data_IF_932212860274
#
_entry.id   IF_932212860274
#
_cell.length_a   1.000
_cell.length_b   1.000
_cell.length_c   1.000
_cell.angle_alpha   90.00
_cell.angle_beta   90.00
_cell.angle_gamma   90.00
#
_symmetry.space_group_name_H-M   'P 1'
#
loop_
_entity.id
_entity.type
_entity.pdbx_description
1 polymer ?
#
# COMPACT_ATOMS: atom_id res chain seq x y z
N UNK A 1 -1.83 24.53 -9.38
CA UNK A 1 -1.40 24.14 -7.67
C UNK A 1 -3.06 23.08 -7.79
N UNK A 2 -2.82 21.90 -8.15
CA UNK A 2 -3.96 20.79 -7.54
C UNK A 2 -3.80 19.91 -6.12
N UNK A 3 -4.40 19.20 -5.48
CA UNK A 3 -4.04 18.66 -4.60
C UNK A 3 -4.76 16.96 -5.39
N UNK A 4 -4.17 16.31 -5.34
CA UNK A 4 -4.85 14.79 -5.92
C UNK A 4 -4.77 13.80 -4.50
N UNK A 5 -5.28 13.32 -4.10
CA UNK A 5 -5.73 12.89 -2.82
C UNK A 5 -5.58 11.04 -3.75
N UNK A 6 -4.87 9.82 -3.04
CA UNK A 6 -4.44 8.68 -3.44
C UNK A 6 -4.81 8.03 -2.04
N UNK A 7 -6.25 6.49 -2.44
CA UNK A 7 -6.73 5.93 -1.40
C UNK A 7 -5.82 4.28 -2.22
N UNK A 8 -5.36 4.21 -1.24
CA UNK A 8 -4.23 2.29 -1.68
C UNK A 8 -4.94 1.63 -0.18
N UNK A 9 -5.96 0.41 -0.70
CA UNK A 9 -6.20 -0.34 0.05
C UNK A 9 -5.26 -1.51 -0.38
N UNK A 10 -4.87 -2.03 0.73
CA UNK A 10 -3.45 -2.81 0.73
C UNK A 10 -3.54 -3.55 2.07
N UNK A 11 -2.32 -4.81 1.62
CA UNK A 11 -1.72 -5.43 3.05
C UNK A 11 -0.29 -5.30 2.91
N UNK A 12 0.62 -5.29 3.87
CA UNK A 12 2.04 -5.11 3.73
C UNK A 12 2.75 -5.88 3.26
N UNK A 13 1.97 -7.53 3.31
CA UNK A 13 2.51 -8.78 3.18
C UNK A 13 2.51 -9.26 1.05
N UNK A 14 1.73 -8.22 0.56
CA UNK A 14 0.95 -8.44 -0.37
C UNK A 14 2.35 -7.78 -1.45
N UNK A 15 2.43 -8.93 -2.25
CA UNK A 15 4.42 -8.46 -3.38
C UNK A 15 3.75 -7.34 -4.57
N UNK A 16 2.45 -7.85 -4.71
CA UNK A 16 1.62 -6.51 -5.88
C UNK A 16 1.13 -5.43 -5.11
N UNK A 17 1.49 -5.58 -4.06
CA UNK A 17 0.75 -4.06 -3.02
C UNK A 17 2.52 -3.24 -3.40
N UNK A 18 3.57 -3.73 -2.89
CA UNK A 18 4.74 -2.96 -3.14
C UNK A 18 5.16 -2.86 -4.19
N UNK A 19 4.56 -3.72 -5.63
CA UNK A 19 5.09 -3.39 -6.79
C UNK A 19 4.19 -1.84 -7.61
N UNK A 20 2.93 -2.08 -6.99
CA UNK A 20 1.70 -1.24 -7.06
C UNK A 20 2.09 0.27 -6.83
N UNK A 21 2.61 0.14 -5.44
CA UNK A 21 3.09 1.33 -4.98
C UNK A 21 4.39 2.59 -5.46
N UNK A 22 5.55 1.52 -5.77
CA UNK A 22 6.56 1.75 -6.46
C UNK A 22 6.28 2.19 -8.06
N UNK A 23 5.37 2.07 -9.17
CA UNK A 23 4.64 1.92 -10.01
C UNK A 23 3.89 3.31 -9.80
N UNK A 24 3.44 3.22 -8.99
CA UNK A 24 2.64 4.60 -8.44
C UNK A 24 3.61 5.97 -8.18
N UNK A 25 4.60 5.53 -7.36
CA UNK A 25 5.37 6.59 -6.86
C UNK A 25 5.89 7.08 -8.51
N UNK A 26 6.86 6.10 -9.17
CA UNK A 26 7.02 6.63 -10.37
C UNK A 26 6.39 7.11 -11.27
N UNK A 27 4.89 6.59 -11.62
CA UNK A 27 3.82 7.67 -12.21
C UNK A 27 4.05 9.29 -12.04
N UNK A 28 3.92 9.25 -10.37
CA UNK A 28 3.62 10.78 -9.93
C UNK A 28 4.70 11.55 -10.25
N UNK A 29 6.32 10.79 -10.14
CA UNK A 29 7.65 11.56 -10.66
C UNK A 29 7.49 12.14 -11.99
N UNK A 30 6.53 11.15 -12.94
CA UNK A 30 6.99 11.28 -14.25
C UNK A 30 5.73 12.54 -14.43
N UNK A 31 5.09 12.61 -13.97
CA UNK A 31 3.69 13.58 -14.05
C UNK A 31 4.33 14.81 -13.65
N UNK A 32 5.06 14.80 -12.65
CA UNK A 32 5.26 16.05 -11.90
C UNK A 32 6.32 16.90 -12.97
N UNK A 33 6.61 15.85 -13.08
CA UNK A 33 8.36 16.48 -14.29
C UNK A 33 7.42 16.65 -16.16
N UNK A 34 6.42 15.87 -16.42
CA UNK A 34 6.49 16.17 -17.94
C UNK A 34 5.00 16.57 -18.14
N UNK A 35 4.09 17.06 -16.88
CA UNK A 35 2.70 17.17 -17.06
C UNK A 35 2.87 19.19 -17.36
N UNK A 36 2.02 19.89 -18.12
CA UNK A 36 1.79 21.09 -17.96
C UNK A 36 1.45 21.68 -16.20
N UNK A 37 2.23 22.37 -15.54
CA UNK A 37 1.64 22.62 -14.29
C UNK A 37 1.89 21.64 -12.91
N UNK A 38 2.39 20.11 -13.54
CA UNK A 38 2.07 18.91 -12.26
C UNK A 38 3.46 19.31 -11.87
N UNK A 39 4.16 20.11 -11.82
CA UNK A 39 5.28 20.37 -10.60
C UNK A 39 4.90 21.15 -9.35
N UNK A 40 3.65 21.93 -9.63
CA UNK A 40 3.24 22.63 -8.22
C UNK A 40 1.94 21.41 -7.69
N UNK A 41 1.50 20.47 -8.36
CA UNK A 41 0.70 20.14 -7.64
C UNK A 41 1.03 18.88 -6.79
N UNK A 42 0.34 18.40 -5.81
CA UNK A 42 0.69 17.81 -4.55
C UNK A 42 -0.15 16.52 -4.47
N UNK A 43 0.65 15.47 -3.93
CA UNK A 43 0.03 13.83 -3.67
C UNK A 43 -0.36 13.35 -2.61
N UNK A 44 -1.39 13.65 -2.09
CA UNK A 44 -1.49 12.78 -0.92
C UNK A 44 -2.17 11.03 -0.62
N UNK A 45 -0.99 10.15 -0.62
CA UNK A 45 -1.03 8.86 -0.43
C UNK A 45 -1.71 8.63 0.59
N UNK A 46 -2.53 8.14 1.23
CA UNK A 46 -3.31 7.44 2.59
C UNK A 46 -3.73 5.71 2.24
N UNK A 47 -3.66 5.31 3.19
CA UNK A 47 -3.70 3.92 3.39
C UNK A 47 -4.59 3.14 4.12
N UNK A 48 -5.17 2.44 3.53
CA UNK A 48 -6.62 1.67 3.94
C UNK A 48 -6.38 -0.03 4.37
N UNK A 49 -6.49 -0.45 5.67
CA UNK A 49 -6.10 -1.77 6.25
C UNK A 49 -6.94 -3.01 5.12
N UNK A 50 -6.32 -3.73 4.79
CA UNK A 50 -6.72 -5.11 4.09
C UNK A 50 -5.79 -6.32 4.71
N UNK A 51 -6.89 -7.15 4.79
CA UNK A 51 -5.82 -8.90 5.30
C UNK A 51 -6.70 -9.69 4.13
N UNK A 52 -5.07 -10.34 3.59
CA UNK A 52 -5.26 -11.60 2.52
C UNK A 52 -5.47 -12.38 3.25
N UNK A 53 -5.25 -12.57 4.77
CA UNK A 53 -5.50 -14.03 4.98
C UNK A 53 -5.48 -13.06 6.46
N UNK A 54 -6.99 -13.32 6.99
CA UNK A 54 -7.75 -12.88 8.01
C UNK A 54 -7.68 -14.02 9.09
N UNK A 55 -7.42 -14.82 8.94
CA UNK A 55 -7.01 -16.29 9.84
C UNK A 55 -5.29 -16.77 9.98
N UNK A 56 -4.41 -15.84 9.39
CA UNK A 56 -3.43 -16.08 9.47
C UNK A 56 -3.27 -16.15 11.19
N UNK A 57 -1.82 -16.93 12.16
CA UNK A 57 -1.34 -17.13 12.84
C UNK A 57 -0.71 -15.79 13.10
N UNK A 58 -0.95 -15.46 14.64
CA UNK A 58 -0.30 -14.59 15.44
C UNK A 58 1.11 -14.91 15.27
N UNK A 59 1.79 -15.69 15.60
CA UNK A 59 3.25 -16.14 15.38
C UNK A 59 3.50 -16.10 13.89
N UNK A 60 4.36 -15.83 12.93
CA UNK A 60 5.28 -15.77 11.91
C UNK A 60 5.55 -17.35 11.31
N UNK A 61 5.21 -17.59 10.35
CA UNK A 61 5.65 -18.56 10.21
C UNK A 61 6.75 -18.59 8.61
N UNK A 62 7.50 -18.97 8.52
CA UNK A 62 8.46 -19.25 6.99
C UNK A 62 8.12 -19.23 5.86
N UNK A 63 7.97 -17.63 5.08
CA UNK A 63 7.17 -17.21 3.96
C UNK A 63 7.52 -18.46 2.97
N UNK A 64 8.29 -19.42 2.60
CA UNK A 64 8.29 -20.65 1.82
C UNK A 64 7.43 -21.76 1.90
N UNK A 65 7.26 -22.02 3.52
CA UNK A 65 5.73 -22.97 3.85
C UNK A 65 4.77 -22.62 3.81
N UNK A 66 4.31 -21.38 4.17
CA UNK A 66 3.14 -20.60 3.67
C UNK A 66 2.84 -20.46 2.24
N UNK A 67 3.88 -20.22 1.71
CA UNK A 67 3.31 -20.31 0.32
C UNK A 67 3.17 -21.51 -0.56
N UNK A 68 4.49 -22.48 0.23
CA UNK A 68 4.30 -23.88 -0.50
C UNK A 68 2.99 -25.16 -0.47
N UNK A 69 2.62 -24.66 0.59
CA UNK A 69 1.14 -24.94 1.40
C UNK A 69 0.20 -24.42 0.69
N UNK A 70 0.24 -23.05 0.19
CA UNK A 70 -1.16 -22.71 -0.68
C UNK A 70 -0.87 -22.61 -2.18
N UNK A 71 0.11 -22.30 -2.54
CA UNK A 71 0.80 -22.80 -4.01
C UNK A 71 1.11 -24.05 -4.61
N UNK A 72 1.73 -25.18 -3.86
CA UNK A 72 2.53 -26.21 -4.17
C UNK A 72 4.12 -25.87 -4.38
N UNK A 73 4.52 -26.61 -3.61
CA UNK A 73 6.35 -26.22 -3.50
C UNK A 73 7.10 -26.16 -5.08
N UNK A 74 6.32 -27.14 -6.09
CA UNK A 74 7.05 -27.00 -7.36
C UNK A 74 6.34 -25.92 -8.32
N UNK A 75 5.68 -25.06 -7.63
CA UNK A 75 5.68 -23.80 -8.12
C UNK A 75 6.55 -22.43 -7.93
N UNK A 76 7.15 -23.08 -6.55
CA UNK A 76 7.72 -21.71 -5.84
C UNK A 76 8.65 -20.60 -6.52
N UNK A 77 9.72 -21.70 -6.99
CA UNK A 77 11.07 -21.47 -7.56
C UNK A 77 10.20 -20.36 -8.92
N UNK A 78 9.73 -21.04 -9.98
CA UNK A 78 9.01 -20.14 -10.70
C UNK A 78 8.27 -18.62 -10.42
N UNK A 79 7.42 -18.85 -9.21
CA UNK A 79 6.99 -17.75 -8.62
C UNK A 79 7.82 -16.96 -8.21
N UNK A 80 8.84 -17.12 -7.44
CA UNK A 80 9.95 -16.13 -6.85
C UNK A 80 10.39 -15.45 -8.15
N UNK A 81 11.19 -16.35 -9.23
CA UNK A 81 11.60 -15.57 -10.30
C UNK A 81 10.86 -14.71 -11.26
N UNK A 82 9.85 -15.11 -11.07
CA UNK A 82 8.77 -14.07 -11.40
C UNK A 82 8.78 -12.37 -11.19
N UNK A 83 8.54 -12.55 -9.36
CA UNK A 83 8.48 -11.70 -8.34
C UNK A 83 9.54 -10.98 -8.63
N UNK A 84 11.16 -11.47 -9.01
CA UNK A 84 12.09 -10.88 -8.59
C UNK A 84 12.44 -10.11 -9.82
N UNK A 85 12.34 -10.92 -10.87
CA UNK A 85 12.25 -10.07 -12.29
C UNK A 85 11.21 -8.01 -12.31
N UNK A 86 10.04 -8.68 -11.95
CA UNK A 86 9.63 -7.37 -11.57
C UNK A 86 9.76 -6.39 -10.44
N UNK A 87 10.29 -7.04 -9.51
CA UNK A 87 10.66 -5.63 -8.47
C UNK A 87 12.47 -5.50 -8.64
N UNK A 88 13.06 -6.34 -9.80
CA UNK A 88 14.08 -5.48 -10.56
C UNK A 88 13.91 -4.44 -11.21
N UNK A 89 12.68 -4.24 -12.09
CA UNK A 89 12.20 -3.41 -13.70
C UNK A 89 11.67 -2.35 -12.46
N UNK A 90 11.35 -2.18 -11.12
CA UNK A 90 11.54 -1.03 -10.28
C UNK A 90 12.05 -0.48 -9.48
N UNK A 91 13.67 -1.40 -9.35
CA UNK A 91 14.34 -0.76 -8.48
C UNK A 91 14.70 -1.24 -7.27
N UNK A 92 14.16 -2.70 -6.89
CA UNK A 92 14.45 -3.17 -5.80
C UNK A 92 14.33 -4.82 -5.80
N UNK A 93 15.09 -5.68 -4.88
CA UNK A 93 15.13 -6.92 -4.76
C UNK A 93 14.09 -7.97 -4.00
N UNK A 94 13.31 -8.63 -4.16
CA UNK A 94 12.64 -9.39 -3.59
C UNK A 94 13.63 -10.91 -2.65
N UNK A 95 13.20 -10.68 -1.81
CA UNK A 95 13.72 -11.78 -0.91
C UNK A 95 12.55 -12.41 -0.25
N UNK A 96 13.01 -13.96 0.17
CA UNK A 96 11.04 -14.65 0.42
C UNK A 96 12.19 -15.55 1.93
N UNK A 97 13.08 -15.22 2.03
CA UNK A 97 13.81 -15.92 3.80
C UNK A 97 13.00 -15.22 5.25
N UNK A 98 12.03 -14.49 4.97
CA UNK A 98 11.02 -13.84 5.74
C UNK A 98 10.62 -14.88 6.64
N UNK A 99 9.45 -14.53 7.43
CA UNK A 99 8.08 -14.93 7.78
C UNK A 99 6.88 -14.32 7.40
N UNK A 100 6.11 -15.07 7.99
CA UNK A 100 4.43 -14.32 7.49
C UNK A 100 3.52 -14.86 8.09
N UNK A 101 2.65 -14.23 8.53
CA UNK A 101 1.36 -13.95 9.77
C UNK A 101 0.20 -13.00 9.52
N UNK A 102 -0.22 -12.90 10.62
CA UNK A 102 -1.71 -12.03 10.74
C UNK A 102 -0.42 -10.31 10.67
N UNK A 103 -1.31 -9.63 9.66
CA UNK A 103 -0.49 -8.55 9.48
C UNK A 103 -1.34 -7.11 10.43
N UNK A 104 -2.23 -7.73 11.53
CA UNK A 104 -3.05 -6.74 12.07
C UNK A 104 -1.87 -5.32 13.04
N UNK A 105 -1.07 -6.17 13.80
CA UNK A 105 -0.16 -5.18 14.06
C UNK A 105 0.80 -4.47 12.96
N UNK A 106 1.30 -5.07 12.19
CA UNK A 106 1.74 -3.84 11.37
C UNK A 106 1.18 -2.83 10.41
N UNK A 107 -0.51 -3.17 10.15
CA UNK A 107 -1.20 -2.12 10.42
C UNK A 107 -1.66 -1.18 11.33
N UNK A 108 -1.78 -1.82 12.66
CA UNK A 108 -1.79 -0.60 13.89
C UNK A 108 -0.73 0.06 13.84
N UNK A 109 0.50 -0.22 13.82
CA UNK A 109 1.39 0.71 13.61
C UNK A 109 1.36 1.67 12.24
N UNK A 110 0.48 1.84 10.96
CA UNK A 110 0.12 2.40 10.48
C UNK A 110 -0.67 3.48 10.71
N UNK A 111 -1.29 2.51 11.18
CA UNK A 111 -2.61 3.75 11.91
C UNK A 111 -2.31 4.51 12.39
N UNK A 112 -0.99 4.71 13.51
CA UNK A 112 -0.05 5.60 14.14
C UNK A 112 -0.18 6.48 13.15
N UNK A 113 0.95 5.85 12.64
CA UNK A 113 1.43 6.83 11.54
C UNK A 113 0.59 8.00 10.68
N UNK A 114 -0.89 7.42 10.37
CA UNK A 114 -1.88 8.20 10.01
C UNK A 114 -1.83 9.13 10.75
N UNK A 115 -2.08 9.23 11.96
CA UNK A 115 -2.54 10.62 12.89
C UNK A 115 -1.30 11.64 12.84
N UNK A 116 -0.19 11.58 12.01
CA UNK A 116 1.31 12.46 11.87
C UNK A 116 1.21 12.66 10.48
N UNK A 117 -0.22 12.29 9.64
CA UNK A 117 -0.17 12.63 8.20
C UNK A 117 0.26 11.87 7.41
N UNK A 118 -0.59 12.45 6.12
CA UNK A 118 -0.24 11.02 4.75
C UNK A 118 1.40 11.15 4.52
N UNK A 119 2.25 11.68 4.48
CA UNK A 119 3.77 11.85 4.14
C UNK A 119 4.22 10.73 5.22
N UNK A 120 3.76 11.06 6.46
CA UNK A 120 4.77 9.66 7.74
C UNK A 120 3.76 8.17 7.42
N UNK A 121 2.65 8.38 7.47
CA UNK A 121 1.68 6.88 6.77
C UNK A 121 2.47 6.61 5.71
N UNK A 122 2.59 6.84 4.63
CA UNK A 122 2.96 6.39 3.38
C UNK A 122 4.89 5.95 3.58
N UNK A 123 5.21 6.76 4.52
CA UNK A 123 6.82 6.30 4.66
C UNK A 123 6.99 5.10 5.84
N UNK A 124 5.72 4.92 6.72
CA UNK A 124 5.80 4.21 7.33
C UNK A 124 5.65 2.44 6.84
N UNK A 125 4.66 2.78 6.12
CA UNK A 125 3.98 1.34 4.94
C UNK A 125 4.84 1.30 4.25
N UNK A 126 5.36 2.15 3.30
CA UNK A 126 6.59 1.66 2.69
C UNK A 126 7.88 0.92 3.56
N UNK A 127 8.55 1.58 4.17
CA UNK A 127 9.21 0.89 5.16
C UNK A 127 9.00 -0.20 5.82
N UNK A 128 7.75 -0.53 6.38
CA UNK A 128 7.12 -1.87 6.40
C UNK A 128 7.33 -3.05 5.10
N UNK A 129 6.66 -2.57 4.23
CA UNK A 129 7.15 -3.57 2.86
C UNK A 129 8.56 -3.82 2.38
N UNK A 130 8.95 -3.00 2.78
CA UNK A 130 11.03 -3.12 2.66
C UNK A 130 11.53 -3.71 3.33
N UNK A 131 11.23 -3.60 4.61
CA UNK A 131 11.92 -4.95 5.51
C UNK A 131 11.27 -6.18 5.63
N UNK A 132 10.18 -6.38 5.40
CA UNK A 132 9.29 -7.44 4.89
C UNK A 132 10.03 -8.24 2.96
N UNK A 133 10.02 -7.53 2.78
CA UNK A 133 10.08 -8.16 1.48
C UNK A 133 11.77 -7.81 0.46
N UNK A 134 12.28 -6.97 1.03
CA UNK A 134 13.80 -6.75 0.71
C UNK A 134 14.49 -7.06 1.86
N UNK A 135 14.82 -7.86 2.76
CA UNK A 135 15.60 -7.82 4.29
C UNK A 135 14.77 -8.90 5.23
N UNK A 136 14.11 -9.79 4.29
CA UNK A 136 13.61 -11.43 5.45
C UNK A 136 13.19 -10.72 6.61
N UNK A 137 12.01 -10.11 6.73
CA UNK A 137 11.71 -9.24 8.06
C UNK A 137 10.33 -10.38 8.04
N UNK A 138 9.97 -10.34 9.31
CA UNK A 138 8.99 -10.96 10.12
C UNK A 138 7.99 -9.65 10.22
N UNK A 139 6.80 -9.53 10.22
CA UNK A 139 5.90 -9.15 9.71
C UNK A 139 5.04 -9.33 10.92
N UNK A 140 5.14 -10.54 11.95
CA UNK A 140 4.39 -10.41 13.26
C UNK A 140 5.62 -9.81 14.34
N UNK A 141 6.80 -9.32 13.80
CA UNK A 141 7.41 -9.04 15.06
C UNK A 141 7.47 -7.43 15.01
N UNK A 142 7.50 -7.62 16.40
CA UNK A 142 7.11 -5.89 17.44
C UNK A 142 8.11 -5.22 17.12
N UNK A 143 9.41 -6.10 16.85
CA UNK A 143 11.09 -5.54 16.87
C UNK A 143 11.25 -4.82 15.30
N UNK A 144 10.66 -5.45 14.13
CA UNK A 144 10.57 -5.14 13.31
C UNK A 144 9.76 -3.82 12.77
N UNK A 145 8.52 -3.95 12.98
CA UNK A 145 7.50 -3.34 13.14
C UNK A 145 7.98 -1.73 13.79
N UNK A 146 8.26 -1.67 14.88
CA UNK A 146 9.01 -0.78 15.64
C UNK A 146 9.91 -0.15 14.84
N UNK A 147 11.10 -1.12 14.28
CA UNK A 147 11.91 -0.52 13.67
C UNK A 147 11.69 0.34 12.20
N UNK A 148 10.95 -0.75 11.38
CA UNK A 148 10.23 0.34 10.30
C UNK A 148 9.87 1.23 10.04
N UNK A 149 8.64 1.15 11.32
CA UNK A 149 7.94 2.39 11.72
C UNK A 149 8.90 3.67 11.59
N UNK A 150 10.08 3.44 12.56
CA UNK A 150 10.70 4.42 13.18
C UNK A 150 11.59 5.20 12.09
N UNK A 151 12.00 4.92 10.99
CA UNK A 151 12.69 4.53 9.69
C UNK A 151 11.39 5.35 8.71
N UNK A 152 10.60 4.94 8.95
CA UNK A 152 9.23 5.92 8.52
C UNK A 152 8.91 7.28 9.07
N UNK A 153 9.80 8.00 10.31
CA UNK A 153 9.56 9.14 10.62
C UNK A 153 8.35 8.83 11.96
N UNK A 154 8.23 7.39 12.53
CA UNK A 154 7.67 7.48 14.40
C UNK A 154 8.90 7.36 15.11
N UNK A 155 8.59 7.41 16.43
CA UNK A 155 9.00 7.49 17.71
C UNK A 155 9.29 6.08 18.21
N UNK A 156 10.21 5.23 18.26
CA UNK A 156 10.52 3.69 18.52
C UNK A 156 9.36 3.38 19.97
N UNK A 157 9.63 4.58 21.12
CA UNK A 157 9.14 4.20 22.20
C UNK A 157 7.54 4.15 21.79
N UNK A 158 7.28 5.38 21.46
CA UNK A 158 5.60 5.17 20.98
C UNK A 158 4.95 4.25 20.25
N UNK A 159 5.53 3.44 19.01
CA UNK A 159 4.83 2.63 18.45
C UNK A 159 4.65 1.21 19.04
N UNK A 160 5.60 1.17 20.31
CA UNK A 160 6.26 0.01 21.08
C UNK A 160 4.61 0.18 22.36
N UNK A 161 4.69 1.51 23.32
CA UNK A 161 3.37 1.30 23.45
C UNK A 161 2.27 1.98 22.87
N UNK A 162 2.65 1.74 21.86
CA UNK A 162 0.94 2.62 21.23
C UNK A 162 0.35 0.39 20.49
N UNK A 163 1.44 -0.57 20.46
CA UNK A 163 1.32 -1.50 19.88
C UNK A 163 0.99 -2.36 21.57
N UNK A 164 1.55 -2.17 22.70
CA UNK A 164 1.25 -2.76 23.90
C UNK A 164 0.06 -2.37 24.59
N UNK A 165 -0.88 -1.27 24.35
CA UNK A 165 -1.82 -0.72 24.26
C UNK A 165 -3.17 -1.24 23.63
N UNK A 166 -2.74 -1.94 22.63
CA UNK A 166 -3.83 -2.81 21.88
C UNK A 166 -4.39 -1.26 21.12
N UNK A 167 -3.61 -0.37 20.95
CA UNK A 167 -4.61 1.07 20.62
C UNK A 167 -4.42 0.87 18.81
N UNK A 168 -5.50 1.49 18.27
CA UNK A 168 -5.26 1.84 16.36
C UNK A 168 -5.99 0.13 16.09
N UNK A 169 -6.55 -0.93 16.86
CA UNK A 169 -6.96 -2.24 16.86
C UNK A 169 -8.74 -2.41 15.91
N UNK A 170 -9.58 -1.46 16.39
CA UNK A 170 -10.42 -0.73 16.24
C UNK A 170 -10.61 -0.33 14.92
N UNK A 171 -10.06 0.76 14.40
CA UNK A 171 -9.76 1.31 13.58
C UNK A 171 -9.61 0.77 12.37
N UNK A 172 -8.81 -0.01 12.51
CA UNK A 172 -7.89 -1.15 11.64
C UNK A 172 -8.75 -2.54 11.26
N UNK A 173 -9.52 -2.71 12.04
CA UNK A 173 -10.85 -3.67 11.71
C UNK A 173 -11.73 -3.09 10.75
N UNK A 174 -12.40 -2.11 11.14
CA UNK A 174 -13.74 -0.90 10.93
C UNK A 174 -12.97 -0.83 8.74
N UNK A 175 -11.81 -0.48 8.97
CA UNK A 175 -10.86 -0.16 7.74
C UNK A 175 -11.13 -1.51 6.83
N UNK A 176 -10.96 -2.79 7.25
CA UNK A 176 -11.10 -3.88 6.73
C UNK A 176 -12.43 -4.39 6.43
N UNK A 177 -13.60 -4.34 7.21
CA UNK A 177 -14.59 -4.51 6.96
C UNK A 177 -14.79 -3.92 5.89
N UNK A 178 -14.97 -2.44 5.84
CA UNK A 178 -15.57 -1.05 4.86
C UNK A 178 -14.73 -1.82 3.40
N UNK A 179 -13.45 -2.20 3.39
CA UNK A 179 -12.93 -2.53 2.20
C UNK A 179 -13.89 -3.90 1.27
N UNK A 180 -14.08 -4.66 2.36
CA UNK A 180 -15.00 -6.30 2.04
C UNK A 180 -16.26 -5.53 1.63
N UNK A 181 -17.04 -4.47 2.44
CA UNK A 181 -18.20 -3.90 2.10
C UNK A 181 -17.65 -3.06 0.74
N UNK A 182 -17.09 -2.58 0.34
CA UNK A 182 -17.16 -1.81 -0.70
C UNK A 182 -17.11 -3.04 -2.26
N UNK A 183 -16.79 -4.27 -1.69
CA UNK A 183 -16.65 -5.34 -3.01
C UNK A 183 -15.18 -5.52 -3.05
N UNK A 184 -14.19 -5.11 -2.38
CA UNK A 184 -13.25 -5.14 -3.21
C UNK A 184 -12.33 -6.60 -2.54
N UNK A 185 -12.25 -7.64 -3.48
CA UNK A 185 -11.94 -9.14 -3.72
C UNK A 185 -10.33 -9.38 -3.77
N UNK A 186 -9.71 -8.09 -3.92
CA UNK A 186 -8.33 -8.27 -3.91
C UNK A 186 -7.48 -6.85 -4.26
N UNK A 187 -6.45 -6.90 -3.68
CA UNK A 187 -5.30 -5.81 -3.30
C UNK A 187 -3.85 -5.64 -4.27
N UNK A 188 -2.97 -4.70 -4.51
CA UNK A 188 -3.62 -3.37 -4.16
C UNK A 188 -4.90 -2.80 -4.74
N UNK A 189 -5.77 -1.87 -4.55
CA UNK A 189 -7.08 -1.41 -4.90
C UNK A 189 -6.15 0.13 -4.70
N UNK A 190 -6.36 1.19 -5.57
CA UNK A 190 -6.55 2.39 -5.45
C UNK A 190 -7.44 3.45 -6.05
N UNK A 191 -7.93 3.92 -5.63
CA UNK A 191 -8.60 5.10 -5.55
C UNK A 191 -8.45 6.42 -5.82
N UNK A 192 -8.42 7.21 -6.21
CA UNK A 192 -7.62 8.74 -7.13
C UNK A 192 -9.18 9.58 -6.92
N UNK A 193 -8.74 10.62 -5.98
CA UNK A 193 -9.98 11.79 -5.79
C UNK A 193 -11.34 10.98 -5.97
N UNK A 194 -11.46 9.95 -4.91
CA UNK A 194 -12.63 9.31 -4.26
C UNK A 194 -13.52 8.71 -5.90
N UNK A 195 -12.71 8.92 -6.73
CA UNK A 195 -13.70 8.35 -8.41
C UNK A 195 -13.01 7.85 -9.29
N UNK A 196 -11.59 7.22 -9.64
CA UNK A 196 -11.22 7.04 -10.37
C UNK A 196 -10.17 5.95 -9.49
N UNK A 197 -10.82 4.28 -10.04
CA UNK A 197 -10.68 3.10 -9.72
C UNK A 197 -9.26 2.36 -10.36
N UNK A 198 -8.26 1.90 -9.87
CA UNK A 198 -7.07 1.18 -10.43
C UNK A 198 -7.38 -0.29 -9.71
N UNK A 199 -7.54 -1.12 -10.29
CA UNK A 199 -7.30 -2.41 -9.67
C UNK A 199 -6.06 -3.48 -10.15
N UNK A 200 -5.44 -3.65 -8.71
CA UNK A 200 -3.79 -4.07 -8.79
C UNK A 200 -2.64 -3.25 -9.21
N UNK A 201 -1.39 -3.99 -9.56
CA UNK A 201 -0.36 -3.78 -10.13
C UNK A 201 0.09 -2.92 -11.47
N UNK A 202 -1.03 -1.99 -11.88
CA UNK A 202 -0.62 -2.07 -12.85
C UNK A 202 0.68 -0.91 -13.68
N UNK A 203 0.79 -1.00 -14.56
CA UNK A 203 1.93 -0.42 -15.52
C UNK A 203 1.84 0.91 -15.35
N UNK A 204 2.86 1.92 -15.20
CA UNK A 204 3.23 3.31 -14.43
C UNK A 204 2.49 4.03 -15.43
N UNK A 205 2.26 3.88 -16.92
CA UNK A 205 1.28 4.25 -18.21
C UNK A 205 -0.35 4.63 -17.61
N UNK A 206 -0.67 3.32 -17.39
CA UNK A 206 -2.32 3.60 -16.85
C UNK A 206 -2.29 4.63 -15.37
N UNK A 207 -1.18 4.28 -14.22
CA UNK A 207 -1.50 5.31 -13.57
C UNK A 207 -1.41 6.67 -13.53
N UNK A 208 -0.38 6.95 -14.55
CA UNK A 208 -0.23 8.27 -15.06
C UNK A 208 -1.73 9.06 -15.98
N UNK A 209 -2.22 8.11 -17.17
CA UNK A 209 -3.32 8.28 -17.51
C UNK A 209 -4.20 8.93 -16.40
N UNK A 210 -4.52 7.98 -15.27
CA UNK A 210 -5.82 8.37 -14.42
C UNK A 210 -5.15 9.23 -13.26
N UNK A 211 -3.79 9.91 -13.15
CA UNK A 211 -3.78 11.03 -12.68
C UNK A 211 -3.85 12.47 -13.64
N UNK A 212 -3.57 12.08 -14.69
CA UNK A 212 -3.96 13.49 -15.56
C UNK A 212 -5.92 13.26 -15.65
N UNK A 213 -6.31 12.06 -16.05
CA UNK A 213 -8.16 12.12 -15.95
C UNK A 213 -8.55 12.70 -14.79
N UNK A 214 -8.01 12.40 -13.24
CA UNK A 214 -8.11 13.39 -12.52
C UNK A 214 -7.80 15.02 -11.69
N UNK A 215 -6.80 15.02 -12.65
CA UNK A 215 -6.23 16.73 -12.97
C UNK A 215 -7.62 17.57 -13.81
N UNK A 216 -7.64 16.92 -14.77
CA UNK A 216 -8.33 17.56 -16.27
C UNK A 216 -9.82 17.94 -15.70
N UNK A 217 -10.81 16.72 -14.98
CA UNK A 217 -11.54 16.96 -14.72
C UNK A 217 -12.32 17.65 -13.11
N UNK A 218 -10.70 17.26 -12.21
CA UNK A 218 -10.89 18.24 -11.12
C UNK A 218 -10.87 19.98 -11.45
N UNK A 219 -10.36 20.42 -12.09
CA UNK A 219 -10.27 21.65 -12.74
C UNK A 219 -11.76 22.13 -13.58
N UNK A 220 -12.71 21.00 -13.70
CA UNK A 220 -14.06 21.63 -14.69
C UNK A 220 -15.12 21.31 -12.95
N UNK A 221 -14.84 22.01 -11.94
CA UNK A 221 -15.67 22.49 -10.43
C UNK A 221 -16.70 23.23 -11.64
N UNK A 222 -17.99 22.92 -11.33
CA UNK A 222 -19.11 23.64 -11.22
C UNK A 222 -19.42 24.61 -12.46
N UNK A 223 -19.65 24.60 -13.66
CA UNK A 223 -20.96 25.48 -14.55
C UNK A 223 -21.55 24.50 -14.31
N UNK A 224 -22.76 24.71 -13.98
CA UNK A 224 -23.88 23.94 -14.09
C UNK A 224 -24.56 24.12 -15.26
N UNK A 225 -24.52 23.34 -16.42
CA UNK A 225 -24.99 23.41 -17.88
C UNK A 225 -26.63 22.59 -17.47
N UNK A 226 -28.16 23.51 -16.93
CA UNK A 226 -28.93 23.12 -17.93
C UNK A 226 -28.88 22.01 -18.91
N UNK A 227 -29.34 21.19 -19.19
CA UNK A 227 -29.31 20.66 -20.86
C UNK A 227 -30.14 19.48 -21.56
N UNK A 228 -31.56 19.68 -21.50
CA UNK A 228 -32.37 18.34 -22.03
C UNK A 228 -31.91 17.50 -22.22
N UNK A 229 -32.91 16.19 -21.96
CA UNK A 229 -32.89 14.92 -22.45
C UNK A 229 -33.44 15.04 -23.82
N UNK A 230 -32.90 13.98 -24.62
CA UNK A 230 -33.90 13.20 -25.51
C UNK A 230 -33.66 11.88 -25.11
#
# INVERSE_FOLDING_TARGET
>A
MTNINIKIISDPVCPFCYLGNARLNRAIDLYKKTYPGGKDDTFNVTWQAYYLNPTAPAKGLPVNEVMASRFGADRLEMMHAHMKKLGVAEGFNFTFGGKTGHTRDAHRAIQLAKSKGPEVENAVMTSIMKSYFEEDGDVTSWDMIVDAAARGGLERDEVRKWLEEGKGGREVDEQVEDAYRMGVRGVPHFVINDKYEVGGAQEVGEFLRQIVAAKEKGGQGSSGGEGLSC
#
